data_IF_823997618442
#
_entry.id   IF_823997618442
#
_cell.length_a   1.000
_cell.length_b   1.000
_cell.length_c   1.000
_cell.angle_alpha   90.00
_cell.angle_beta   90.00
_cell.angle_gamma   90.00
#
_symmetry.space_group_name_H-M   'P 1'
#
loop_
_entity.id
_entity.type
_entity.pdbx_description
1 polymer ?
#
# COMPACT_ATOMS: atom_id res chain seq x y z
N UNK A 1 -17.47 15.09 -3.48
CA UNK A 1 -17.44 13.77 -3.76
C UNK A 1 -16.07 12.69 -4.01
N UNK A 2 -15.13 13.32 -4.29
CA UNK A 2 -14.10 12.42 -3.66
C UNK A 2 -13.27 12.46 -2.52
N UNK A 3 -13.29 13.34 -1.51
CA UNK A 3 -13.00 13.27 0.00
C UNK A 3 -13.75 12.19 0.82
N UNK A 4 -14.37 12.10 -0.04
CA UNK A 4 -15.38 10.97 1.10
C UNK A 4 -15.01 9.42 1.30
N UNK A 5 -14.77 9.56 -0.73
CA UNK A 5 -14.04 7.99 -0.70
C UNK A 5 -12.57 8.24 -0.47
N UNK A 6 -11.94 8.96 -0.48
CA UNK A 6 -10.48 8.83 0.27
C UNK A 6 -10.56 8.60 1.98
N UNK A 7 -11.31 9.36 2.29
CA UNK A 7 -11.45 9.15 4.27
C UNK A 7 -12.35 7.55 4.42
N UNK A 8 -12.80 7.18 3.34
CA UNK A 8 -13.74 5.78 3.83
C UNK A 8 -12.35 4.29 3.46
N UNK A 9 -11.93 5.04 1.61
CA UNK A 9 -10.33 4.56 1.99
C UNK A 9 -9.81 3.96 2.50
N UNK A 10 -8.96 5.60 3.40
CA UNK A 10 -8.02 5.77 4.73
C UNK A 10 -8.60 4.54 5.75
N UNK A 11 -9.73 5.00 6.16
CA UNK A 11 -10.38 3.78 7.20
C UNK A 11 -10.50 2.39 7.22
N UNK A 12 -10.56 2.17 6.23
CA UNK A 12 -10.43 0.96 5.98
C UNK A 12 -9.06 -0.06 5.79
N UNK A 13 -8.48 0.77 5.21
CA UNK A 13 -7.03 0.80 5.40
C UNK A 13 -6.35 0.47 6.58
N UNK A 14 -6.93 1.77 7.65
CA UNK A 14 -6.34 1.37 8.75
C UNK A 14 -7.15 0.08 9.93
N UNK A 15 -8.34 -0.02 9.65
CA UNK A 15 -9.14 -1.49 10.04
C UNK A 15 -8.79 -2.39 9.24
N UNK A 16 -7.51 -2.51 8.50
CA UNK A 16 -7.21 -3.68 7.96
C UNK A 16 -5.96 -3.78 8.65
N UNK A 17 -5.28 -2.85 8.96
CA UNK A 17 -3.83 -2.76 9.43
C UNK A 17 -3.88 -3.24 10.67
N UNK A 18 -5.08 -2.76 11.50
CA UNK A 18 -5.38 -3.11 12.83
C UNK A 18 -5.64 -4.68 12.96
N UNK A 19 -6.55 -5.02 12.25
CA UNK A 19 -6.97 -6.60 12.46
C UNK A 19 -5.43 -7.85 11.65
N UNK A 20 -4.90 -6.86 10.79
CA UNK A 20 -4.14 -7.85 11.08
C UNK A 20 -2.39 -8.23 11.97
N UNK A 21 -2.79 -7.18 12.89
CA UNK A 21 -2.22 -6.74 13.85
C UNK A 21 -2.08 -7.74 15.12
N UNK A 22 -3.29 -7.33 15.56
CA UNK A 22 -4.55 -8.20 16.15
C UNK A 22 -4.25 -9.87 15.97
N UNK A 23 -4.40 -10.47 14.81
CA UNK A 23 -4.35 -11.45 14.11
C UNK A 23 -2.69 -11.92 14.61
N UNK A 24 -1.77 -11.51 14.27
CA UNK A 24 -0.35 -11.76 14.59
C UNK A 24 -0.32 -11.80 16.35
N UNK A 25 -0.43 -11.21 16.97
CA UNK A 25 -0.39 -10.80 17.99
C UNK A 25 -1.11 -12.08 19.13
N UNK A 26 -2.85 -12.34 18.33
CA UNK A 26 -3.20 -13.60 18.45
C UNK A 26 -2.22 -15.20 18.22
N UNK A 27 -1.72 -14.76 17.22
CA UNK A 27 -0.73 -16.66 16.71
C UNK A 27 0.32 -16.36 17.73
N UNK A 28 1.10 -15.25 17.78
CA UNK A 28 2.52 -14.76 18.99
C UNK A 28 1.75 -15.64 19.88
N UNK A 29 1.08 -14.81 21.05
CA UNK A 29 0.42 -16.00 22.46
C UNK A 29 -0.24 -17.24 22.22
N UNK A 30 -0.94 -18.03 21.14
CA UNK A 30 -0.64 -19.02 21.04
C UNK A 30 0.74 -19.76 20.98
N UNK A 31 1.83 -19.26 19.65
CA UNK A 31 2.76 -20.04 20.01
C UNK A 31 3.67 -19.82 21.45
N UNK A 32 3.22 -18.85 22.05
CA UNK A 32 4.32 -18.26 23.30
C UNK A 32 3.91 -19.67 24.52
N UNK A 33 1.90 -19.72 24.43
CA UNK A 33 1.64 -20.54 25.73
C UNK A 33 1.71 -22.28 24.96
N UNK A 34 2.03 -22.51 23.96
CA UNK A 34 2.97 -23.77 23.54
C UNK A 34 4.14 -23.67 23.85
N UNK A 35 5.27 -22.80 23.95
CA UNK A 35 6.33 -22.78 24.68
C UNK A 35 6.36 -23.19 25.86
N UNK A 36 5.69 -22.40 26.62
CA UNK A 36 5.67 -22.40 28.02
C UNK A 36 5.38 -23.17 29.34
N UNK A 37 4.08 -23.83 27.98
CA UNK A 37 3.71 -25.12 28.50
C UNK A 37 4.59 -26.19 28.57
N UNK A 38 5.27 -26.31 27.83
CA UNK A 38 6.72 -27.57 27.53
C UNK A 38 7.80 -26.81 28.42
N UNK A 39 8.12 -26.10 29.10
CA UNK A 39 9.65 -25.09 29.73
C UNK A 39 9.67 -25.41 30.90
N UNK A 40 9.60 -26.56 31.20
CA UNK A 40 9.50 -26.88 32.60
C UNK A 40 10.70 -26.63 33.90
N UNK A 41 11.59 -25.90 32.67
CA UNK A 41 12.82 -25.55 33.73
C UNK A 41 13.00 -23.79 34.49
N UNK A 42 11.54 -23.34 33.90
CA UNK A 42 11.21 -21.87 34.03
C UNK A 42 10.06 -21.57 35.34
N UNK A 43 10.01 -20.54 36.67
CA UNK A 43 9.77 -20.71 37.79
C UNK A 43 8.33 -19.78 36.62
N UNK A 44 7.31 -19.80 36.93
CA UNK A 44 5.93 -18.66 36.83
C UNK A 44 6.34 -17.50 36.59
N UNK A 45 7.15 -17.07 37.44
CA UNK A 45 7.67 -15.43 37.55
C UNK A 45 8.88 -15.31 35.69
N UNK A 46 9.39 -16.52 35.81
CA UNK A 46 10.25 -15.73 34.62
C UNK A 46 9.27 -16.08 32.95
N UNK A 47 7.89 -17.47 33.18
CA UNK A 47 7.42 -17.45 32.05
C UNK A 47 6.68 -16.36 31.70
N UNK A 48 6.26 -15.24 33.07
CA UNK A 48 5.19 -14.42 32.69
C UNK A 48 6.27 -13.33 32.36
N UNK A 49 7.80 -13.26 32.68
CA UNK A 49 8.20 -11.92 32.73
C UNK A 49 8.57 -12.31 30.81
N UNK A 50 8.77 -13.60 30.46
CA UNK A 50 9.28 -13.55 29.15
C UNK A 50 7.89 -13.98 28.02
N UNK A 51 6.62 -13.55 28.86
CA UNK A 51 5.41 -13.63 28.01
C UNK A 51 5.34 -12.33 27.60
N UNK A 52 4.95 -11.33 28.53
CA UNK A 52 5.53 -10.02 28.12
C UNK A 52 6.74 -8.96 27.81
N UNK A 53 7.60 -9.81 27.78
CA UNK A 53 8.38 -9.27 26.45
C UNK A 53 8.44 -9.77 25.48
N UNK A 54 8.21 -10.62 25.23
CA UNK A 54 7.64 -11.72 23.59
C UNK A 54 6.73 -11.08 23.02
N UNK A 55 5.67 -10.63 23.84
CA UNK A 55 4.57 -10.37 23.64
C UNK A 55 4.52 -8.36 22.91
N UNK A 56 5.46 -7.98 23.91
CA UNK A 56 6.16 -6.52 23.45
C UNK A 56 6.50 -6.27 21.98
N UNK A 57 7.82 -6.90 21.43
CA UNK A 57 8.65 -7.66 20.45
C UNK A 57 7.60 -8.10 19.81
N UNK A 58 6.73 -8.73 19.97
CA UNK A 58 5.93 -8.78 18.33
C UNK A 58 4.47 -7.57 18.18
N UNK A 59 4.28 -6.90 19.21
CA UNK A 59 3.63 -6.03 18.98
C UNK A 59 5.00 -4.74 18.25
N UNK A 60 5.76 -4.95 18.66
CA UNK A 60 6.82 -4.10 17.57
C UNK A 60 7.13 -4.29 15.92
N UNK A 61 7.18 -5.70 16.00
CA UNK A 61 7.44 -6.32 14.69
C UNK A 61 6.00 -6.29 13.57
N UNK A 62 5.21 -6.43 14.49
CA UNK A 62 3.70 -6.24 13.85
C UNK A 62 3.20 -5.21 13.36
N UNK A 63 3.80 -4.03 13.85
CA UNK A 63 3.88 -2.50 13.44
C UNK A 63 4.92 -2.03 12.50
N UNK A 64 5.70 -2.62 12.58
CA UNK A 64 7.03 -2.17 11.38
C UNK A 64 6.64 -3.08 10.39
N UNK A 65 6.05 -3.74 10.28
CA UNK A 65 6.16 -4.60 8.89
C UNK A 65 4.91 -4.14 8.36
N UNK A 66 3.70 -3.66 8.74
CA UNK A 66 2.41 -3.44 8.45
C UNK A 66 2.87 -2.03 7.86
N UNK A 67 3.80 -1.20 8.79
CA UNK A 67 4.58 0.42 7.88
C UNK A 67 5.81 -0.01 7.09
N UNK A 68 6.29 -0.98 6.86
CA UNK A 68 7.15 -1.08 5.56
C UNK A 68 6.41 -1.25 4.39
N UNK A 69 4.95 -2.22 4.36
CA UNK A 69 4.65 -2.33 3.06
C UNK A 69 3.54 -1.05 3.13
N UNK A 70 3.21 -0.75 3.76
CA UNK A 70 2.24 0.66 3.58
C UNK A 70 3.29 1.49 2.85
N UNK A 71 4.75 1.77 3.37
CA UNK A 71 5.63 3.19 2.75
C UNK A 71 6.25 2.24 1.46
N UNK A 72 6.04 1.27 1.18
CA UNK A 72 6.39 0.09 0.02
C UNK A 72 5.47 0.69 -1.28
N UNK A 73 3.91 -0.16 -0.93
CA UNK A 73 3.18 0.69 -1.68
C UNK A 73 3.04 1.97 -1.80
N UNK A 74 2.65 2.76 -1.51
CA UNK A 74 2.98 4.29 -1.45
C UNK A 74 3.89 4.50 -2.49
N UNK A 75 5.41 4.05 -2.12
CA UNK A 75 6.56 4.70 -3.38
C UNK A 75 6.08 4.34 -4.70
N UNK A 76 5.42 2.89 -4.77
CA UNK A 76 5.26 2.07 -5.99
C UNK A 76 4.38 2.91 -6.68
N UNK A 77 3.03 3.31 -5.90
CA UNK A 77 1.63 4.13 -6.58
C UNK A 77 2.14 5.53 -7.03
N UNK A 78 3.32 6.19 -6.05
CA UNK A 78 4.02 7.67 -6.69
C UNK A 78 4.29 7.29 -7.59
N UNK A 79 5.53 6.04 -7.82
CA UNK A 79 6.22 6.16 -9.00
C UNK A 79 5.30 5.99 -10.67
N UNK A 80 4.40 4.83 -9.75
CA UNK A 80 2.97 4.64 -11.34
C UNK A 80 2.32 5.98 -11.45
N UNK A 81 1.78 7.05 -10.81
CA UNK A 81 1.08 7.77 -10.66
C UNK A 81 2.01 8.93 -11.77
N UNK A 82 3.19 9.26 -10.95
CA UNK A 82 3.95 10.03 -11.97
C UNK A 82 4.58 9.75 -13.67
N UNK A 83 4.67 8.50 -13.90
CA UNK A 83 5.37 8.09 -14.93
C UNK A 83 3.94 7.88 -15.92
N UNK A 84 3.04 7.18 -15.86
CA UNK A 84 1.31 6.84 -16.25
C UNK A 84 1.32 8.83 -16.55
N UNK A 85 0.81 9.68 -15.46
CA UNK A 85 1.30 11.59 -15.66
C UNK A 85 1.69 11.83 -17.52
N UNK A 86 3.30 11.27 -17.17
CA UNK A 86 4.17 11.33 -18.47
C UNK A 86 3.58 11.34 -19.51
N UNK A 87 3.80 9.87 -19.39
CA UNK A 87 2.73 9.23 -20.55
C UNK A 87 1.57 9.67 -21.23
N UNK A 88 0.74 10.26 -20.55
CA UNK A 88 -0.21 10.40 -21.12
C UNK A 88 -0.59 11.84 -21.56
N UNK A 89 0.60 12.65 -20.92
CA UNK A 89 0.69 14.03 -21.54
C UNK A 89 1.11 13.99 -22.73
N UNK A 90 2.49 13.19 -22.96
CA UNK A 90 2.84 12.56 -24.12
C UNK A 90 2.49 12.33 -25.56
N UNK A 91 1.56 11.39 -24.77
CA UNK A 91 0.11 11.02 -25.84
C UNK A 91 -0.95 11.89 -26.31
N UNK A 92 -1.77 12.81 -25.35
CA UNK A 92 -2.67 14.24 -25.93
C UNK A 92 -1.75 15.17 -26.72
N UNK A 93 -0.36 15.27 -26.49
CA UNK A 93 0.41 15.90 -27.77
C UNK A 93 0.73 15.57 -28.67
N UNK A 94 0.98 14.08 -28.59
CA UNK A 94 1.21 13.80 -30.11
C UNK A 94 -0.06 13.55 -30.77
N UNK A 95 -1.52 12.85 -30.16
CA UNK A 95 -2.60 13.55 -30.56
C UNK A 95 -3.04 14.58 -31.16
N UNK A 96 -2.47 15.56 -30.61
CA UNK A 96 -3.41 16.78 -31.57
C UNK A 96 -1.83 17.62 -32.30
N UNK A 97 -1.03 16.96 -32.27
CA UNK A 97 -0.29 17.21 -33.90
C UNK A 97 -0.78 16.79 -35.06
N UNK A 98 -0.97 15.17 -34.23
CA UNK A 98 -1.50 14.58 -35.59
C UNK A 98 -2.65 14.82 -36.14
N UNK A 99 -3.52 15.75 -35.24
CA UNK A 99 -5.25 16.16 -35.52
C UNK A 99 -4.58 17.45 -36.58
N UNK A 100 -3.62 18.19 -35.76
CA UNK A 100 -3.24 19.71 -36.73
C UNK A 100 -2.95 19.18 -38.11
N UNK A 101 -2.22 18.40 -38.34
CA UNK A 101 -1.36 17.90 -39.24
C UNK A 101 -2.52 17.38 -40.45
N UNK A 102 -3.26 16.55 -40.08
CA UNK A 102 -4.71 16.12 -40.64
C UNK A 102 -5.51 17.08 -41.23
N UNK A 103 -5.47 17.96 -40.29
CA UNK A 103 -6.65 19.25 -40.62
C UNK A 103 -5.93 20.15 -41.89
N UNK A 104 -4.57 20.61 -41.68
CA UNK A 104 -3.59 21.36 -42.68
C UNK A 104 -3.74 19.99 -43.85
N UNK A 105 -3.47 19.06 -43.78
CA UNK A 105 -3.83 18.45 -45.31
C UNK A 105 -5.11 18.14 -45.86
N UNK A 106 -6.22 18.21 -44.89
CA UNK A 106 -7.31 18.33 -45.70
C UNK A 106 -7.64 19.91 -46.17
N UNK A 107 -6.97 21.04 -45.27
CA UNK A 107 -7.56 22.05 -46.09
C UNK A 107 -6.24 22.32 -47.37
N UNK A 108 -5.28 21.74 -47.57
CA UNK A 108 -4.73 21.55 -48.64
C UNK A 108 -5.41 20.93 -50.02
N UNK A 109 -5.78 19.76 -49.49
CA UNK A 109 -6.60 18.49 -50.38
C UNK A 109 -7.95 19.89 -50.98
N UNK A 110 -8.50 20.22 -50.36
CA UNK A 110 -9.93 21.44 -50.58
C UNK A 110 -9.11 22.52 -51.57
N UNK A 111 -8.14 23.23 -51.08
CA UNK A 111 -7.48 24.62 -51.55
C UNK A 111 -6.96 23.95 -52.82
N UNK A 112 -6.21 22.69 -53.17
CA UNK A 112 -6.15 22.42 -54.77
C UNK A 112 -7.10 21.80 -55.93
N UNK A 113 -8.51 21.48 -55.02
CA UNK A 113 -9.74 21.28 -56.18
C UNK A 113 -10.72 22.12 -56.24
N UNK A 114 -10.65 23.77 -55.49
CA UNK A 114 -11.50 24.79 -55.98
C UNK A 114 -10.40 25.27 -57.01
#
# INVERSE_FOLDING_TARGET
>A
MDTDKQTAARGLAEIEAHLYREAHLGAARRRLAQFTARADDFSPGQKRDLEQWYLDEQRYVARMVTDHIADSVSAVEKAHRIRFGHWLRGTLVAMTLITVVLFLCAALVVGMAT
#
